data_IF_449764125702
#
_entry.id   IF_449764125702
#
_cell.length_a   1.000
_cell.length_b   1.000
_cell.length_c   1.000
_cell.angle_alpha   90.00
_cell.angle_beta   90.00
_cell.angle_gamma   90.00
#
_symmetry.space_group_name_H-M   'P 1'
#
loop_
_entity.id
_entity.type
_entity.pdbx_description
1 polymer ?
#
# COMPACT_ATOMS: atom_id res chain seq x y z
N UNK A 1 56.81 35.17 33.06
CA UNK A 1 55.50 35.51 34.15
C UNK A 1 54.03 35.79 34.07
N UNK A 2 53.54 35.29 34.81
CA UNK A 2 51.98 35.44 35.17
C UNK A 2 51.78 36.13 36.40
N UNK A 3 50.83 37.15 36.80
CA UNK A 3 50.07 36.77 38.02
C UNK A 3 49.11 37.54 36.85
N UNK A 4 47.34 36.68 37.08
CA UNK A 4 46.51 36.81 38.27
C UNK A 4 46.10 38.22 38.66
N UNK A 5 44.89 38.97 39.03
CA UNK A 5 43.70 38.11 38.82
C UNK A 5 42.59 39.32 39.86
N UNK A 6 41.34 39.18 39.57
CA UNK A 6 40.15 39.61 40.60
C UNK A 6 39.77 41.14 39.68
N UNK A 7 38.54 40.94 39.14
CA UNK A 7 36.79 40.98 39.94
C UNK A 7 36.30 41.86 40.34
N UNK A 8 35.01 42.20 40.44
CA UNK A 8 34.10 42.73 41.45
C UNK A 8 33.39 43.13 40.48
N UNK A 9 31.79 42.53 39.74
CA UNK A 9 30.76 42.03 41.15
C UNK A 9 29.58 43.52 40.43
N UNK A 10 28.58 43.42 40.21
CA UNK A 10 26.69 43.57 40.47
C UNK A 10 25.94 43.52 39.59
N UNK A 11 24.95 42.66 39.56
CA UNK A 11 23.85 42.44 41.08
C UNK A 11 23.33 41.39 39.92
N UNK A 12 22.45 40.81 40.66
CA UNK A 12 21.40 39.61 40.36
C UNK A 12 20.32 40.01 39.80
N UNK A 13 19.39 39.22 38.77
CA UNK A 13 17.98 39.10 39.05
C UNK A 13 17.63 37.36 38.86
N UNK A 14 17.53 37.08 39.43
CA UNK A 14 16.22 35.76 39.25
C UNK A 14 15.25 35.78 38.73
N UNK A 15 15.20 34.94 37.28
CA UNK A 15 14.01 34.64 37.37
C UNK A 15 13.83 33.51 36.53
N UNK A 16 13.57 32.42 37.72
CA UNK A 16 12.98 30.76 37.54
C UNK A 16 11.73 30.95 36.66
N UNK A 17 12.10 30.66 35.02
CA UNK A 17 11.24 29.86 34.01
C UNK A 17 11.79 28.45 33.95
N UNK A 18 10.86 28.01 34.55
CA UNK A 18 10.79 26.41 34.06
C UNK A 18 10.16 26.13 33.39
N UNK A 19 11.23 26.40 31.46
CA UNK A 19 10.98 25.91 30.79
C UNK A 19 11.44 24.24 30.51
N UNK A 20 10.34 23.50 30.43
CA UNK A 20 10.40 22.05 29.56
C UNK A 20 11.09 22.31 28.28
N UNK A 21 12.43 21.46 28.67
CA UNK A 21 13.01 21.27 27.04
C UNK A 21 12.05 20.20 26.53
N UNK A 22 11.28 21.47 25.50
CA UNK A 22 10.67 20.85 24.23
C UNK A 22 11.63 20.32 23.47
N UNK A 23 11.99 19.00 23.25
CA UNK A 23 12.80 18.38 22.24
C UNK A 23 11.99 18.57 21.24
N UNK A 24 11.83 19.85 20.61
CA UNK A 24 11.97 19.54 19.00
C UNK A 24 13.25 19.07 18.19
N UNK A 25 12.70 17.68 17.89
CA UNK A 25 13.89 16.99 16.81
C UNK A 25 12.82 17.03 15.57
N UNK A 26 13.24 18.06 15.16
CA UNK A 26 13.45 17.81 13.81
C UNK A 26 13.97 16.59 13.36
N UNK A 27 12.84 15.43 12.46
CA UNK A 27 13.10 14.61 12.03
C UNK A 27 12.62 14.75 10.81
N UNK A 28 13.44 15.65 9.95
CA UNK A 28 13.49 16.09 8.76
C UNK A 28 13.91 14.53 7.82
N UNK A 29 12.86 13.85 7.72
CA UNK A 29 13.72 12.76 6.75
C UNK A 29 12.66 11.60 6.66
N UNK A 30 11.75 11.90 5.44
CA UNK A 30 10.54 11.21 4.82
C UNK A 30 11.01 11.48 3.11
N UNK A 31 12.84 10.83 3.14
CA UNK A 31 13.10 10.66 2.03
C UNK A 31 12.61 8.65 1.18
N UNK A 32 11.37 8.94 1.51
CA UNK A 32 10.52 7.59 0.58
C UNK A 32 10.07 7.98 -0.19
N UNK A 33 10.24 8.86 -1.10
CA UNK A 33 10.03 9.05 -2.37
C UNK A 33 10.78 8.71 -3.82
N UNK A 34 10.77 7.83 -4.42
CA UNK A 34 11.53 7.67 -5.73
C UNK A 34 10.37 8.49 -6.36
N UNK A 35 11.11 9.87 -6.67
CA UNK A 35 10.71 11.02 -8.18
C UNK A 35 10.51 10.18 -9.18
N UNK A 36 9.96 10.65 -10.23
CA UNK A 36 9.93 11.55 -11.57
C UNK A 36 9.06 12.65 -11.33
N UNK A 37 9.98 13.80 -11.41
CA UNK A 37 9.54 15.42 -10.94
C UNK A 37 9.03 15.78 -12.43
N UNK A 38 8.05 16.04 -12.40
CA UNK A 38 7.41 17.32 -13.49
C UNK A 38 6.45 16.08 -14.35
N UNK A 39 5.89 14.66 -14.22
CA UNK A 39 4.98 14.42 -14.83
C UNK A 39 4.14 14.20 -14.02
N UNK A 40 2.76 14.85 -14.47
CA UNK A 40 0.87 14.74 -13.91
C UNK A 40 0.37 13.15 -13.76
N UNK A 41 0.52 12.38 -12.85
CA UNK A 41 0.25 11.38 -12.27
C UNK A 41 -1.24 10.45 -13.20
N UNK A 42 -1.47 9.68 -13.85
CA UNK A 42 -2.66 9.10 -14.57
C UNK A 42 -3.28 8.73 -13.14
N UNK A 43 -5.06 8.51 -13.80
CA UNK A 43 -5.72 7.41 -13.15
C UNK A 43 -5.34 6.48 -13.51
N UNK A 44 -5.95 5.35 -12.52
CA UNK A 44 -5.30 3.70 -12.92
C UNK A 44 -6.73 3.33 -12.69
N UNK A 45 -6.86 2.31 -13.42
CA UNK A 45 -8.29 1.04 -13.80
C UNK A 45 -7.48 -0.12 -12.74
N UNK A 46 -8.13 -0.71 -12.36
CA UNK A 46 -8.55 -2.03 -12.31
C UNK A 46 -9.46 -2.95 -13.06
N UNK A 47 -9.22 -3.88 -13.84
CA UNK A 47 -10.52 -4.06 -14.57
C UNK A 47 -9.74 -5.90 -14.50
N UNK A 48 -9.47 -6.42 -13.61
CA UNK A 48 -9.20 -7.60 -12.94
C UNK A 48 -10.04 -8.44 -12.13
N UNK A 49 -10.13 -9.57 -12.31
CA UNK A 49 -10.99 -10.67 -11.70
C UNK A 49 -11.59 -10.38 -10.60
N UNK A 50 -10.89 -9.71 -9.44
CA UNK A 50 -11.32 -9.77 -7.96
C UNK A 50 -12.44 -8.67 -7.83
N UNK A 51 -13.70 -9.16 -7.59
CA UNK A 51 -15.06 -8.25 -6.77
C UNK A 51 -14.62 -7.70 -5.71
N UNK A 52 -15.67 -6.97 -5.35
CA UNK A 52 -15.90 -6.05 -3.99
C UNK A 52 -16.08 -7.17 -3.25
N UNK A 53 -15.34 -7.59 -2.19
CA UNK A 53 -16.19 -8.19 -1.08
C UNK A 53 -17.24 -7.83 0.12
N UNK A 54 -17.52 -8.81 0.45
CA UNK A 54 -18.44 -8.96 1.54
C UNK A 54 -18.06 -8.87 2.78
N UNK A 55 -17.92 -7.64 3.75
CA UNK A 55 -17.38 -8.38 5.04
C UNK A 55 -15.81 -7.96 4.60
N UNK A 56 -15.02 -7.51 4.01
CA UNK A 56 -13.50 -7.55 4.10
C UNK A 56 -12.87 -7.28 5.42
N UNK A 57 -11.69 -8.47 5.56
CA UNK A 57 -11.22 -7.99 6.84
C UNK A 57 -9.53 -7.85 6.21
N UNK A 58 -8.39 -6.97 7.09
CA UNK A 58 -7.24 -7.10 6.79
C UNK A 58 -6.06 -7.50 7.55
N UNK A 59 -4.97 -8.43 7.61
CA UNK A 59 -4.37 -8.69 8.87
C UNK A 59 -3.17 -8.50 8.01
N UNK A 60 -2.11 -7.62 8.52
CA UNK A 60 -0.58 -7.07 8.32
C UNK A 60 0.20 -8.49 9.38
N UNK A 61 0.99 -8.72 8.99
CA UNK A 61 1.88 -9.13 9.26
C UNK A 61 3.25 -8.67 9.28
N UNK A 62 3.73 -7.93 10.28
CA UNK A 62 5.05 -7.04 10.09
C UNK A 62 6.59 -7.86 9.89
N UNK A 63 6.80 -8.73 11.11
CA UNK A 63 7.74 -9.96 10.47
C UNK A 63 7.42 -10.86 9.31
N UNK A 64 6.30 -11.00 9.19
CA UNK A 64 6.43 -12.05 7.59
C UNK A 64 5.78 -11.30 6.51
N UNK A 65 6.34 -9.62 6.42
CA UNK A 65 6.19 -8.72 5.36
C UNK A 65 4.88 -9.22 4.79
N UNK A 66 3.76 -9.51 4.97
CA UNK A 66 2.47 -9.73 3.82
C UNK A 66 1.27 -9.37 4.97
N UNK A 67 0.35 -9.38 3.69
CA UNK A 67 -0.83 -8.37 4.03
C UNK A 67 -2.19 -9.09 3.27
N UNK A 68 -2.46 -10.30 4.23
CA UNK A 68 -4.22 -10.74 3.93
C UNK A 68 -5.49 -10.23 4.01
N UNK A 69 -6.34 -10.26 2.92
CA UNK A 69 -7.16 -9.78 2.40
C UNK A 69 -7.97 -11.09 2.77
N UNK A 70 -8.92 -10.76 3.74
CA UNK A 70 -10.03 -12.12 3.58
C UNK A 70 -11.62 -11.05 3.45
N UNK A 71 -12.25 -12.02 3.11
CA UNK A 71 -13.66 -11.63 2.38
C UNK A 71 -14.97 -12.51 1.94
N UNK A 72 -16.11 -12.07 2.48
CA UNK A 72 -17.11 -13.58 1.14
C UNK A 72 -17.36 -12.54 -0.16
N UNK A 73 -17.25 -13.39 -1.07
CA UNK A 73 -17.63 -12.90 -2.62
C UNK A 73 -19.11 -12.75 -2.43
N UNK A 74 -19.41 -12.13 -3.42
CA UNK A 74 -21.17 -11.67 -3.55
C UNK A 74 -21.63 -13.00 -4.14
N UNK A 75 -22.53 -13.24 -3.45
CA UNK A 75 -23.16 -14.38 -3.74
C UNK A 75 -23.65 -14.87 -5.27
N UNK A 76 -23.95 -13.78 -6.47
CA UNK A 76 -23.72 -14.19 -7.85
C UNK A 76 -22.22 -13.98 -8.69
N UNK A 77 -21.04 -14.40 -7.47
CA UNK A 77 -19.72 -14.64 -8.00
C UNK A 77 -20.02 -15.53 -8.87
N UNK A 78 -19.23 -15.46 -10.19
CA UNK A 78 -18.67 -17.26 -10.46
C UNK A 78 -17.06 -17.34 -9.95
N UNK A 79 -17.28 -18.02 -9.23
CA UNK A 79 -15.74 -18.65 -8.98
C UNK A 79 -14.88 -19.02 -10.07
N UNK A 80 -15.34 -19.45 -10.86
CA UNK A 80 -14.28 -19.99 -11.64
C UNK A 80 -13.76 -18.91 -12.77
N UNK A 81 -13.67 -17.74 -12.37
CA UNK A 81 -13.18 -16.41 -12.77
C UNK A 81 -12.33 -15.84 -11.68
N UNK A 82 -12.34 -16.49 -10.41
CA UNK A 82 -10.98 -16.46 -9.55
C UNK A 82 -9.64 -16.29 -10.47
N UNK A 83 -8.83 -15.47 -9.63
CA UNK A 83 -7.52 -15.63 -10.06
C UNK A 83 -6.56 -16.83 -9.18
N UNK A 84 -5.54 -17.44 -10.31
CA UNK A 84 -4.96 -18.49 -9.34
C UNK A 84 -4.31 -18.31 -7.85
N UNK A 85 -3.97 -17.01 -7.49
CA UNK A 85 -3.73 -16.08 -6.61
C UNK A 85 -4.46 -16.42 -5.12
N UNK A 86 -5.87 -16.34 -5.52
CA UNK A 86 -6.91 -16.21 -4.57
C UNK A 86 -7.58 -17.73 -4.16
N UNK A 87 -6.91 -18.20 -2.43
CA UNK A 87 -7.68 -19.32 -2.27
C UNK A 87 -8.56 -19.17 -2.04
N UNK A 88 -9.78 -20.13 -1.53
CA UNK A 88 -11.14 -20.02 -1.01
C UNK A 88 -11.05 -20.96 0.10
N UNK A 89 -12.12 -20.93 1.11
CA UNK A 89 -12.66 -21.75 1.47
C UNK A 89 -14.35 -21.27 2.21
N UNK A 90 -15.18 -22.69 2.37
CA UNK A 90 -16.75 -22.92 1.87
C UNK A 90 -16.83 -22.39 3.65
N UNK A 91 -17.62 -21.62 3.80
CA UNK A 91 -18.46 -20.97 5.22
C UNK A 91 -19.79 -20.86 4.86
N UNK A 92 -20.52 -22.29 5.30
CA UNK A 92 -21.72 -22.36 5.25
C UNK A 92 -22.50 -22.38 3.61
N UNK A 93 -22.83 -21.50 3.28
CA UNK A 93 -23.85 -20.90 1.85
C UNK A 93 -22.69 -20.31 1.29
N UNK A 94 -21.56 -19.89 1.66
CA UNK A 94 -20.69 -18.77 1.03
C UNK A 94 -19.44 -18.73 1.05
N UNK A 95 -18.58 -18.69 -0.12
CA UNK A 95 -17.59 -18.92 -0.36
C UNK A 95 -16.82 -17.53 0.23
N UNK A 96 -15.64 -17.97 1.08
CA UNK A 96 -14.48 -16.61 1.40
C UNK A 96 -13.38 -16.82 0.85
N UNK A 97 -12.65 -16.06 0.44
CA UNK A 97 -11.60 -15.50 -0.43
C UNK A 97 -10.45 -14.88 0.63
N UNK A 98 -8.94 -15.83 0.35
CA UNK A 98 -8.06 -14.93 1.01
C UNK A 98 -7.05 -14.90 0.16
N UNK A 99 -6.72 -13.45 -0.62
CA UNK A 99 -5.52 -13.17 -1.58
C UNK A 99 -4.65 -12.82 0.08
N UNK A 100 -3.61 -12.72 -0.52
CA UNK A 100 -1.96 -12.08 -0.28
C UNK A 100 -1.25 -11.94 -0.53
N UNK A 101 -1.10 -10.17 -0.23
CA UNK A 101 0.28 -9.61 -1.13
C UNK A 101 1.63 -9.53 0.07
N UNK A 102 2.70 -9.31 -1.10
CA UNK A 102 4.10 -9.02 -0.23
C UNK A 102 3.59 -7.54 -0.47
N UNK A 103 4.32 -7.26 1.81
CA UNK A 103 4.69 -5.68 1.84
C UNK A 103 5.59 -5.16 2.36
N UNK A 104 6.07 -4.31 2.28
CA UNK A 104 7.25 -3.38 2.66
C UNK A 104 6.62 -2.72 3.98
N UNK A 105 7.51 -3.17 5.07
CA UNK A 105 7.29 -2.96 6.81
C UNK A 105 8.12 -1.66 7.23
N UNK A 106 7.81 -0.78 8.03
CA UNK A 106 8.49 0.03 8.93
C UNK A 106 9.80 -0.76 9.56
N UNK A 107 11.34 0.13 9.01
CA UNK A 107 12.31 0.16 9.26
C UNK A 107 12.30 0.31 11.23
N UNK A 108 13.53 -0.09 11.62
CA UNK A 108 13.68 0.15 12.91
C UNK A 108 14.47 2.02 12.76
N UNK A 109 14.11 2.72 13.49
CA UNK A 109 14.40 3.94 13.86
C UNK A 109 14.97 4.41 15.40
N UNK A 110 16.28 4.72 15.33
CA UNK A 110 16.50 4.46 16.93
C UNK A 110 16.26 3.62 17.98
N UNK A 111 16.51 2.30 17.40
CA UNK A 111 15.65 1.18 18.11
C UNK A 111 14.84 0.67 18.22
N UNK A 112 13.50 1.60 17.85
CA UNK A 112 12.44 1.62 18.04
C UNK A 112 11.23 1.56 16.71
N UNK A 113 10.33 0.57 16.86
CA UNK A 113 9.66 -0.37 15.45
C UNK A 113 8.95 1.27 15.39
N UNK A 114 8.81 1.93 13.95
CA UNK A 114 8.28 2.76 13.27
C UNK A 114 6.90 2.19 12.38
N UNK A 115 6.46 1.10 13.46
CA UNK A 115 5.01 0.87 12.93
C UNK A 115 4.48 0.06 14.00
N UNK A 116 3.13 1.13 14.33
CA UNK A 116 2.14 0.31 15.14
C UNK A 116 1.19 -0.87 14.97
N UNK A 117 1.71 -1.73 15.40
CA UNK A 117 0.65 -2.91 15.74
C UNK A 117 -0.70 -2.48 17.15
N UNK A 118 -1.69 -3.06 16.02
CA UNK A 118 -3.26 -2.86 16.80
C UNK A 118 -4.01 -3.25 16.10
N UNK A 119 -4.90 -3.50 16.71
CA UNK A 119 -6.39 -3.47 15.92
C UNK A 119 -7.05 -1.69 15.63
N UNK A 120 -7.49 -1.92 14.27
CA UNK A 120 -8.16 -0.97 13.47
C UNK A 120 -9.55 -1.39 12.97
N UNK A 121 -10.36 -0.40 12.77
CA UNK A 121 -11.99 -0.37 12.69
C UNK A 121 -12.34 0.37 11.58
N UNK A 122 -11.51 1.07 10.82
CA UNK A 122 -11.53 1.72 9.88
C UNK A 122 -10.27 2.21 8.84
N UNK A 123 -10.66 2.46 7.75
CA UNK A 123 -9.97 2.69 6.85
C UNK A 123 -10.17 4.10 6.19
N UNK A 124 -9.44 5.29 6.13
CA UNK A 124 -9.66 6.37 5.70
C UNK A 124 -8.98 6.86 4.20
N UNK A 125 -9.83 6.07 3.15
CA UNK A 125 -9.43 5.55 1.85
C UNK A 125 -9.92 6.64 0.84
N UNK A 126 -8.56 7.24 -0.20
CA UNK A 126 -8.20 8.34 -1.06
C UNK A 126 -7.94 7.36 -2.42
N UNK A 127 -9.12 7.31 -2.96
CA UNK A 127 -8.93 6.20 -4.55
C UNK A 127 -8.00 6.65 -5.67
N UNK A 128 -7.88 7.93 -5.32
CA UNK A 128 -6.94 8.65 -6.27
C UNK A 128 -5.75 9.16 -5.78
N UNK A 129 -4.59 9.53 -5.30
CA UNK A 129 -3.71 10.35 -4.71
C UNK A 129 -2.57 10.39 -6.10
N UNK A 130 -2.81 11.92 -6.79
CA UNK A 130 -1.70 11.83 -7.45
C UNK A 130 -0.45 12.97 -6.77
N UNK A 131 0.82 12.94 -7.44
CA UNK A 131 1.66 13.96 -7.34
C UNK A 131 1.14 15.22 -6.88
N UNK A 132 1.30 16.15 -5.72
CA UNK A 132 1.11 17.03 -4.92
C UNK A 132 2.00 17.80 -5.71
N UNK A 133 2.38 19.06 -6.81
CA UNK A 133 3.43 19.39 -6.78
C UNK A 133 3.23 20.77 -5.46
N UNK A 134 2.65 21.24 -4.91
CA UNK A 134 2.73 21.89 -3.82
C UNK A 134 3.81 21.46 -2.66
N UNK A 135 3.73 20.29 -2.80
CA UNK A 135 4.09 19.21 -1.99
C UNK A 135 5.65 18.88 -2.29
N UNK A 136 6.64 19.90 -2.83
CA UNK A 136 8.24 19.96 -3.36
C UNK A 136 9.24 18.86 -2.33
N UNK A 137 9.02 17.70 -2.66
CA UNK A 137 10.14 16.70 -1.73
C UNK A 137 9.24 15.69 -0.94
N UNK A 138 8.35 15.62 -0.67
CA UNK A 138 8.20 14.58 0.20
C UNK A 138 7.04 13.50 -0.12
N UNK A 139 5.93 13.54 -1.04
CA UNK A 139 5.04 12.29 -1.14
C UNK A 139 4.88 12.30 -2.97
N UNK A 140 5.46 11.04 -3.10
CA UNK A 140 5.03 11.01 -4.12
C UNK A 140 4.24 9.48 -4.58
N UNK A 141 2.91 9.38 -5.24
CA UNK A 141 1.99 8.59 -4.94
C UNK A 141 1.57 7.73 -6.52
N UNK A 142 1.88 8.54 -7.15
CA UNK A 142 1.59 7.93 -8.50
C UNK A 142 0.21 8.39 -9.09
N UNK A 143 -0.55 8.29 -8.27
CA UNK A 143 -2.34 8.24 -8.92
C UNK A 143 -2.98 6.92 -8.17
N UNK A 144 -2.04 6.18 -7.34
CA UNK A 144 -2.65 5.16 -6.68
C UNK A 144 -3.77 5.90 -5.71
N UNK A 145 -4.39 4.43 -5.23
CA UNK A 145 -5.14 4.74 -3.93
C UNK A 145 -3.95 5.04 -2.60
N UNK A 146 -5.05 5.47 -1.40
CA UNK A 146 -4.23 5.52 -0.53
C UNK A 146 -5.20 5.47 0.47
N UNK A 147 -4.47 4.24 1.39
CA UNK A 147 -5.61 3.47 2.34
C UNK A 147 -5.27 3.52 3.95
N UNK A 148 -5.49 4.85 4.18
CA UNK A 148 -4.61 5.41 5.95
C UNK A 148 -5.70 3.96 6.63
N UNK A 149 -4.91 3.78 7.75
CA UNK A 149 -5.50 2.98 9.03
C UNK A 149 -5.12 3.85 10.11
N UNK A 150 -4.14 4.84 10.23
CA UNK A 150 -3.75 5.32 11.28
C UNK A 150 -4.10 6.87 11.21
N UNK A 151 -4.82 7.78 11.31
CA UNK A 151 -4.85 8.72 11.07
C UNK A 151 -3.84 9.78 12.21
N UNK A 152 -3.34 9.48 13.42
CA UNK A 152 -2.33 10.30 13.71
C UNK A 152 -1.29 10.40 13.33
N UNK A 153 -0.64 9.12 12.83
CA UNK A 153 0.90 8.62 12.41
C UNK A 153 0.69 9.02 10.99
N UNK A 154 -0.96 8.98 10.32
CA UNK A 154 -1.10 9.06 8.66
C UNK A 154 -0.50 7.72 8.05
N UNK A 155 -0.02 6.62 9.13
CA UNK A 155 -0.03 4.80 8.26
C UNK A 155 -0.85 5.03 7.66
N UNK A 156 -0.51 4.05 6.46
CA UNK A 156 -1.22 3.53 5.28
C UNK A 156 -0.57 2.28 4.61
N UNK A 157 -1.63 1.57 3.89
CA UNK A 157 -1.59 0.89 2.98
C UNK A 157 -1.45 1.54 1.64
N UNK A 158 -0.71 1.85 1.09
CA UNK A 158 -0.32 2.31 -0.53
C UNK A 158 0.43 1.67 -1.99
N UNK A 159 0.56 2.09 -2.93
CA UNK A 159 1.05 1.49 -3.83
C UNK A 159 3.20 2.00 -3.71
N UNK A 160 3.96 1.29 -4.75
CA UNK A 160 5.28 1.34 -4.64
C UNK A 160 5.65 2.74 -5.11
N UNK A 161 6.88 3.12 -4.42
CA UNK A 161 8.42 2.62 -3.79
C UNK A 161 8.69 2.43 -5.57
N UNK A 162 10.30 2.12 -4.94
CA UNK A 162 11.69 2.61 -5.31
C UNK A 162 11.92 2.72 -6.93
N UNK A 163 11.79 3.16 -7.70
CA UNK A 163 12.15 3.65 -9.31
C UNK A 163 13.38 3.38 -9.24
N UNK A 164 13.84 2.24 -9.98
CA UNK A 164 15.07 1.89 -9.89
C UNK A 164 15.51 1.40 -11.31
N UNK A 165 16.46 1.78 -12.20
CA UNK A 165 17.09 0.86 -13.71
C UNK A 165 17.71 -0.21 -13.84
N UNK A 166 17.74 -0.58 -12.32
CA UNK A 166 18.76 -1.93 -12.20
C UNK A 166 18.48 -2.92 -11.18
N UNK A 167 17.72 -3.91 -12.02
CA UNK A 167 17.76 -5.16 -11.03
C UNK A 167 18.21 -6.36 -12.13
N UNK A 168 18.48 -7.29 -11.40
CA UNK A 168 18.74 -8.35 -11.83
C UNK A 168 18.00 -9.22 -12.79
N UNK A 169 17.80 -8.98 -14.38
CA UNK A 169 16.57 -9.34 -15.15
C UNK A 169 15.87 -7.92 -15.65
N UNK A 170 16.38 -7.24 -15.52
CA UNK A 170 15.95 -5.79 -15.69
C UNK A 170 16.21 -5.70 -17.08
N UNK A 171 15.24 -5.25 -18.17
CA UNK A 171 15.89 -4.64 -19.63
C UNK A 171 16.60 -3.37 -19.00
N UNK A 172 18.28 -3.21 -19.69
CA UNK A 172 18.69 -2.15 -19.63
C UNK A 172 17.70 -0.65 -19.98
N UNK A 173 17.13 0.45 -19.28
CA UNK A 173 16.44 0.99 -19.62
C UNK A 173 14.99 1.31 -19.22
N UNK A 174 14.59 -0.22 -19.07
CA UNK A 174 12.93 -0.19 -18.11
C UNK A 174 13.04 -0.03 -16.93
N UNK A 175 11.99 1.26 -16.75
CA UNK A 175 11.73 1.97 -15.40
C UNK A 175 10.66 1.25 -14.93
N UNK A 176 10.74 0.14 -14.08
CA UNK A 176 9.49 -0.79 -13.41
C UNK A 176 9.26 -0.71 -11.80
N UNK A 177 8.03 -0.14 -11.45
CA UNK A 177 7.88 0.03 -10.31
C UNK A 177 7.67 -1.63 -9.35
N UNK A 178 8.79 -1.73 -8.69
CA UNK A 178 8.54 -2.75 -8.16
C UNK A 178 8.87 -2.50 -6.66
N UNK A 179 7.98 -3.61 -5.64
CA UNK A 179 8.33 -3.84 -4.18
C UNK A 179 9.35 -4.15 -4.12
N UNK A 180 10.14 -3.96 -3.10
CA UNK A 180 11.23 -4.84 -2.23
C UNK A 180 10.40 -4.90 -1.01
N UNK A 181 10.29 -6.25 -0.97
CA UNK A 181 9.65 -6.68 0.31
C UNK A 181 10.82 -7.04 1.42
N UNK A 182 10.86 -5.87 2.43
CA UNK A 182 11.50 -5.57 3.74
C UNK A 182 10.99 -4.62 4.23
N UNK A 183 12.45 -4.46 5.41
CA UNK A 183 11.77 -3.49 6.41
C UNK A 183 12.53 -2.11 5.80
N UNK A 184 11.57 -1.47 4.67
CA UNK A 184 12.46 -0.68 3.96
C UNK A 184 11.97 0.88 4.39
N UNK A 185 9.97 1.15 4.66
CA UNK A 185 9.15 2.47 4.95
C UNK A 185 9.31 2.92 6.29
N UNK A 186 9.20 4.31 6.09
CA UNK A 186 9.03 4.72 7.66
C UNK A 186 7.34 4.76 8.18
N UNK A 187 6.67 3.14 7.97
CA UNK A 187 5.97 2.88 8.92
C UNK A 187 4.52 2.73 8.11
N UNK A 188 4.41 3.15 6.99
CA UNK A 188 3.84 2.90 5.86
C UNK A 188 4.03 1.00 5.43
N UNK A 189 2.73 0.32 5.48
CA UNK A 189 2.41 -0.98 4.36
C UNK A 189 2.78 -0.77 2.88
N UNK A 190 4.02 -0.69 2.47
CA UNK A 190 4.23 -0.32 1.17
C UNK A 190 3.83 -1.68 0.39
N UNK A 191 2.89 -1.85 -0.77
CA UNK A 191 2.52 -2.57 -1.85
C UNK A 191 3.15 -2.11 -2.87
N UNK A 192 2.65 -2.68 -4.22
CA UNK A 192 2.57 -3.15 -5.97
C UNK A 192 1.61 -1.88 -5.93
N UNK A 193 1.05 -1.24 -7.02
CA UNK A 193 0.29 -0.02 -6.62
C UNK A 193 -1.55 -0.70 -7.51
N UNK A 194 -0.66 -1.46 -8.44
CA UNK A 194 -1.52 -2.23 -8.44
C UNK A 194 -2.29 -3.45 -7.58
N UNK A 195 -1.60 -3.74 -6.94
CA UNK A 195 -2.10 -4.71 -5.42
C UNK A 195 -2.67 -3.43 -4.66
N UNK A 196 -2.33 -2.28 -4.54
CA UNK A 196 -3.14 -1.73 -3.71
C UNK A 196 -4.59 -0.81 -4.31
N UNK A 197 -4.36 -1.01 -5.64
CA UNK A 197 -5.46 -1.16 -6.57
C UNK A 197 -6.73 -1.92 -6.40
N UNK A 198 -6.38 -3.75 -6.38
CA UNK A 198 -7.07 -4.48 -6.33
C UNK A 198 -7.31 -4.49 -4.86
N UNK A 199 -6.89 -4.29 -4.06
CA UNK A 199 -7.12 -4.14 -2.28
C UNK A 199 -7.93 -3.02 -2.41
N UNK A 200 -8.32 -2.29 -2.99
CA UNK A 200 -9.20 -0.98 -2.96
C UNK A 200 -10.60 -1.23 -3.36
N UNK A 201 -10.54 -1.66 -4.85
CA UNK A 201 -11.47 -2.36 -5.21
C UNK A 201 -12.51 -3.47 -4.19
N UNK A 202 -11.51 -4.49 -3.83
CA UNK A 202 -12.08 -5.32 -3.00
C UNK A 202 -12.65 -4.75 -1.70
N UNK A 203 -12.10 -3.61 -1.54
CA UNK A 203 -13.07 -3.04 -0.14
C UNK A 203 -14.45 -2.13 -0.81
N UNK A 204 -14.65 -1.86 -1.81
CA UNK A 204 -15.75 -1.57 -2.27
C UNK A 204 -15.74 -0.01 -2.89
N UNK A 205 -14.76 -0.22 -3.82
CA UNK A 205 -14.48 1.26 -4.59
C UNK A 205 -14.32 0.55 -5.83
N UNK A 206 -15.36 1.34 -6.92
CA UNK A 206 -15.34 1.07 -7.80
C UNK A 206 -14.23 1.46 -8.64
N UNK A 207 -13.11 0.34 -8.94
CA UNK A 207 -11.73 0.60 -9.65
C UNK A 207 -11.71 0.62 -10.86
N UNK A 208 -12.58 -0.07 -11.38
CA UNK A 208 -12.89 0.12 -13.07
C UNK A 208 -12.99 1.22 -14.04
N UNK A 209 -12.92 2.27 -13.33
CA UNK A 209 -13.53 4.09 -13.60
C UNK A 209 -12.23 4.53 -13.05
N UNK A 210 -11.90 5.81 -13.88
CA UNK A 210 -10.79 6.91 -13.20
C UNK A 210 -11.62 7.43 -12.32
N UNK A 211 -11.10 7.73 -10.96
CA UNK A 211 -10.77 8.57 -9.90
C UNK A 211 -10.05 9.55 -9.51
N UNK A 212 -10.55 10.80 -9.60
CA UNK A 212 -10.22 12.25 -8.90
C UNK A 212 -10.16 12.62 -7.67
N UNK A 213 -9.36 13.88 -7.54
CA UNK A 213 -8.52 14.53 -6.34
C UNK A 213 -10.37 14.97 -6.06
N UNK A 214 -11.37 15.61 -6.81
CA UNK A 214 -12.30 15.84 -6.10
C UNK A 214 -13.25 14.83 -5.44
N UNK A 215 -13.30 13.36 -5.27
CA UNK A 215 -13.30 12.56 -4.51
C UNK A 215 -12.87 12.07 -3.36
N UNK A 216 -11.42 12.79 -3.12
CA UNK A 216 -11.28 12.79 -1.84
C UNK A 216 -11.51 13.72 -0.79
N UNK A 217 -12.38 14.83 -0.91
CA UNK A 217 -13.31 15.64 -0.45
C UNK A 217 -13.25 15.09 1.07
N UNK A 218 -13.36 15.59 2.02
CA UNK A 218 -13.16 14.87 3.69
C UNK A 218 -14.95 14.58 3.84
N UNK A 219 -14.70 13.35 4.36
CA UNK A 219 -15.65 12.90 4.72
C UNK A 219 -16.71 13.47 5.21
N UNK A 220 -17.88 13.54 5.18
CA UNK A 220 -18.98 14.40 5.54
C UNK A 220 -19.53 13.82 6.73
N UNK A 221 -19.16 12.96 7.27
CA UNK A 221 -19.33 12.31 8.89
C UNK A 221 -17.93 12.60 10.16
N UNK A 222 -17.44 11.98 9.31
CA UNK A 222 -15.82 12.23 10.06
C UNK A 222 -14.86 13.54 9.82
N UNK A 223 -15.22 13.87 8.97
CA UNK A 223 -14.16 15.53 8.65
C UNK A 223 -13.28 15.00 8.41
N UNK A 224 -12.50 13.91 7.51
CA UNK A 224 -11.26 13.38 7.71
C UNK A 224 -11.35 13.36 5.86
N UNK A 225 -10.06 13.86 5.69
CA UNK A 225 -10.30 13.95 3.51
C UNK A 225 -9.89 11.97 3.20
N UNK A 226 -10.70 11.97 2.17
CA UNK A 226 -10.76 10.64 1.93
C UNK A 226 -12.49 10.17 2.76
N UNK A 227 -12.53 9.27 1.93
CA UNK A 227 -13.92 8.49 2.45
C UNK A 227 -13.48 7.25 3.24
N UNK A 228 -14.56 7.35 4.56
CA UNK A 228 -14.09 6.37 5.77
C UNK A 228 -14.85 5.14 5.34
N UNK A 229 -14.49 3.69 5.55
CA UNK A 229 -15.26 2.52 5.71
C UNK A 229 -14.69 2.06 6.88
N UNK A 230 -16.09 1.33 7.44
CA UNK A 230 -15.59 0.43 8.07
C UNK A 230 -14.81 -0.91 7.73
N UNK A 231 -14.28 -1.35 8.62
CA UNK A 231 -13.11 -2.63 8.63
C UNK A 231 -12.82 -3.35 9.43
N UNK A 232 -12.19 -4.59 10.02
CA UNK A 232 -11.38 -5.18 10.93
C UNK A 232 -10.41 -5.45 10.46
N UNK A 233 -9.28 -4.13 10.57
CA UNK A 233 -8.21 -4.78 10.35
C UNK A 233 -7.08 -4.85 12.09
N UNK A 234 -6.31 -5.41 11.28
CA UNK A 234 -5.07 -6.07 12.72
C UNK A 234 -3.69 -5.79 11.64
N UNK A 235 -2.85 -5.27 12.59
CA UNK A 235 -1.39 -5.17 12.22
C UNK A 235 -0.83 -6.05 13.41
N UNK A 236 0.05 -7.25 13.34
CA UNK A 236 0.34 -8.08 14.22
C UNK A 236 2.22 -7.27 14.69
N UNK A 237 1.99 -7.48 16.06
CA UNK A 237 3.33 -7.48 16.50
C UNK A 237 4.63 -7.97 16.25
N UNK A 238 5.60 -7.81 16.63
CA UNK A 238 6.94 -8.74 16.13
C UNK A 238 6.92 -9.58 17.91
N UNK A 239 6.53 -10.77 17.41
CA UNK A 239 7.66 -11.74 16.79
C UNK A 239 6.24 -12.37 15.91
N UNK A 240 5.10 -12.22 16.32
CA UNK A 240 3.60 -12.64 15.44
C UNK A 240 3.54 -13.32 13.61
N UNK A 241 3.82 -13.87 13.75
CA UNK A 241 3.15 -13.97 11.67
C UNK A 241 1.71 -14.35 12.35
N UNK A 242 1.19 -13.45 10.69
CA UNK A 242 0.13 -14.23 10.63
C UNK A 242 -0.10 -16.10 9.96
N UNK A 243 -1.46 -16.24 10.54
CA UNK A 243 -1.19 -17.77 10.70
C UNK A 243 -2.98 -18.29 9.35
N UNK A 244 -3.34 -18.96 8.59
CA UNK A 244 -4.00 -19.43 8.40
C UNK A 244 -3.99 -20.89 8.23
N UNK A 245 -5.48 -22.01 8.93
CA UNK A 245 -5.64 -23.01 9.23
C UNK A 245 -3.96 -23.56 10.37
N UNK A 246 -3.76 -22.87 11.37
CA UNK A 246 -2.48 -23.30 12.24
C UNK A 246 -1.20 -23.41 11.37
N UNK A 247 -1.36 -22.76 9.95
CA UNK A 247 -0.06 -22.61 9.46
C UNK A 247 0.49 -21.06 9.38
N UNK A 248 1.98 -20.58 9.25
CA UNK A 248 2.16 -19.76 8.74
C UNK A 248 2.10 -19.25 7.52
N UNK A 249 1.08 -17.87 7.37
CA UNK A 249 1.06 -17.31 5.98
C UNK A 249 2.46 -16.82 5.51
N UNK A 250 2.60 -17.23 4.68
CA UNK A 250 4.05 -16.57 3.81
C UNK A 250 3.17 -16.12 2.29
N UNK A 251 4.13 -15.75 1.16
CA UNK A 251 3.75 -15.06 -0.23
C UNK A 251 5.09 -15.59 -1.57
N UNK A 252 4.83 -16.05 -2.40
CA UNK A 252 5.79 -16.09 -3.17
C UNK A 252 6.09 -15.14 -4.22
N UNK A 253 6.92 -14.23 -3.47
CA UNK A 253 7.65 -12.69 -3.89
C UNK A 253 8.96 -12.94 -3.28
N UNK A 254 9.93 -12.19 -4.12
CA UNK A 254 11.30 -12.12 -3.85
C UNK A 254 11.44 -11.32 -2.26
N UNK A 255 12.63 -11.50 -1.32
CA UNK A 255 12.29 -10.84 -0.43
C UNK A 255 13.64 -10.41 0.19
N UNK A 256 14.17 -9.00 0.55
CA UNK A 256 14.99 -8.32 1.05
C UNK A 256 16.06 -9.19 1.97
N UNK A 257 17.20 -9.19 2.51
CA UNK A 257 17.86 -9.69 3.56
C UNK A 257 17.43 -9.36 5.26
N UNK A 258 16.40 -8.21 4.92
CA UNK A 258 15.94 -8.04 6.13
C UNK A 258 14.88 -8.43 7.12
N UNK A 259 14.26 -9.25 5.77
CA UNK A 259 12.87 -10.48 6.18
C UNK A 259 13.43 -11.14 7.00
N UNK A 260 13.19 -11.50 8.34
CA UNK A 260 13.47 -12.72 9.06
C UNK A 260 13.38 -14.13 8.00
N UNK A 261 13.90 -15.22 8.62
CA UNK A 261 13.97 -16.66 8.12
C UNK A 261 12.47 -16.94 8.69
N UNK A 262 11.77 -17.64 8.27
CA UNK A 262 10.98 -18.40 8.66
C UNK A 262 11.11 -19.25 9.79
N UNK A 263 10.04 -19.47 10.70
CA UNK A 263 10.67 -20.42 12.45
C UNK A 263 11.01 -21.61 11.51
N UNK A 264 12.16 -22.56 12.05
CA UNK A 264 12.26 -23.39 11.74
C UNK A 264 11.45 -24.97 12.37
N UNK A 265 11.06 -25.69 11.78
CA UNK A 265 9.79 -26.88 12.00
C UNK A 265 8.36 -26.60 11.87
N UNK A 266 8.07 -25.80 11.60
CA UNK A 266 6.90 -24.28 11.76
C UNK A 266 6.21 -24.66 9.73
N UNK A 267 4.80 -25.49 9.74
CA UNK A 267 4.58 -25.35 8.63
C UNK A 267 4.34 -24.16 8.31
N UNK A 268 4.76 -24.13 7.03
CA UNK A 268 4.40 -22.47 5.96
C UNK A 268 3.33 -23.00 5.00
N UNK A 269 2.19 -21.95 4.81
CA UNK A 269 1.69 -21.88 3.55
C UNK A 269 1.96 -20.76 2.88
N UNK A 270 2.82 -20.95 1.37
CA UNK A 270 3.28 -19.93 0.47
C UNK A 270 1.90 -20.20 0.09
N UNK A 271 1.20 -18.72 -0.24
CA UNK A 271 0.15 -17.70 -1.48
C UNK A 271 0.95 -17.32 -2.31
N UNK A 272 0.11 -17.70 -3.86
CA UNK A 272 0.66 -16.87 -4.80
C UNK A 272 0.61 -15.30 -5.15
N UNK A 273 1.04 -15.04 -5.45
CA UNK A 273 0.96 -13.16 -5.88
C UNK A 273 1.20 -13.09 -7.29
N UNK A 274 0.76 -11.69 -7.89
CA UNK A 274 1.09 -11.50 -8.87
C UNK A 274 1.83 -10.22 -9.29
N UNK A 275 2.49 -9.92 -9.89
CA UNK A 275 3.20 -8.73 -10.83
C UNK A 275 2.40 -7.81 -11.82
N UNK A 276 2.75 -6.65 -11.39
CA UNK A 276 2.01 -5.87 -12.79
C UNK A 276 1.75 -5.95 -13.77
N UNK A 277 3.72 -6.52 -14.53
CA UNK A 277 4.08 -6.84 -15.70
C UNK A 277 3.53 -8.26 -16.13
N UNK A 278 3.54 -8.92 -15.25
CA UNK A 278 2.22 -10.55 -15.91
C UNK A 278 0.99 -10.54 -15.83
N UNK A 279 0.43 -8.83 -15.28
CA UNK A 279 -0.80 -9.07 -15.31
C UNK A 279 -1.33 -7.69 -16.33
N UNK A 280 -0.66 -7.19 -17.28
CA UNK A 280 -1.18 -5.54 -17.34
C UNK A 280 -2.46 -5.53 -18.06
N UNK A 281 -2.97 -6.60 -18.70
CA UNK A 281 -4.65 -6.59 -18.98
C UNK A 281 -5.72 -6.76 -18.05
N UNK A 282 -5.04 -6.19 -16.65
CA UNK A 282 -6.02 -6.41 -15.51
C UNK A 282 -5.40 -4.88 -14.46
N UNK A 283 -4.47 -4.09 -14.95
CA UNK A 283 -4.19 -2.92 -14.03
C UNK A 283 -3.78 -2.25 -14.96
N UNK A 284 -3.93 -0.77 -15.27
CA UNK A 284 -3.13 -0.18 -16.40
C UNK A 284 -3.18 1.23 -15.70
N UNK A 285 -2.54 2.44 -16.35
CA UNK A 285 -2.83 3.70 -16.04
C UNK A 285 -3.82 4.40 -17.32
N UNK A 286 -4.74 5.40 -17.35
CA UNK A 286 -5.64 5.82 -18.03
C UNK A 286 -4.89 6.54 -18.93
N UNK A 287 -4.66 6.49 -20.28
CA UNK A 287 -3.56 7.49 -21.29
C UNK A 287 -4.29 8.95 -21.14
N UNK A 288 -3.55 10.12 -21.50
CA UNK A 288 -3.87 11.46 -21.50
C UNK A 288 -4.92 11.99 -22.39
N UNK A 289 -4.51 11.14 -23.36
CA UNK A 289 -6.30 11.32 -24.12
C UNK A 289 -7.22 10.61 -24.31
N UNK A 290 -7.42 9.86 -23.08
CA UNK A 290 -8.89 8.83 -22.97
C UNK A 290 -9.06 9.21 -21.30
N UNK A 291 -8.58 10.22 -20.48
CA UNK A 291 -8.99 10.61 -19.37
C UNK A 291 -9.85 11.89 -19.02
N UNK A 292 -11.35 11.55 -18.97
CA UNK A 292 -12.32 12.90 -18.77
C UNK A 292 -11.90 13.60 -17.77
N UNK A 293 -11.18 13.72 -16.88
CA UNK A 293 -10.61 14.61 -16.18
C UNK A 293 -9.71 15.45 -16.39
N UNK A 294 -9.04 14.82 -17.49
CA UNK A 294 -7.83 16.28 -18.32
C UNK A 294 -8.36 16.45 -19.61
N UNK A 295 -9.14 15.78 -20.09
CA UNK A 295 -9.67 15.95 -21.47
C UNK A 295 -11.44 16.24 -21.75
N UNK A 296 -11.58 17.48 -21.61
CA UNK A 296 -13.26 17.78 -21.35
C UNK A 296 -14.17 17.73 -22.52
N UNK A 297 -13.21 17.24 -23.85
CA UNK A 297 -14.06 16.19 -25.21
C UNK A 297 -14.10 15.22 -25.34
N UNK A 298 -13.50 14.31 -24.01
CA UNK A 298 -13.77 12.69 -23.92
C UNK A 298 -15.03 12.34 -22.65
N UNK A 299 -16.35 11.92 -23.53
CA UNK A 299 -17.25 12.01 -22.44
C UNK A 299 -17.22 10.44 -21.41
N UNK A 300 -17.66 11.14 -20.17
CA UNK A 300 -17.44 10.29 -19.03
C UNK A 300 -18.17 8.97 -18.98
N UNK A 301 -18.15 8.25 -20.15
CA UNK A 301 -19.03 7.12 -20.47
C UNK A 301 -18.61 5.24 -20.05
N UNK A 302 -19.12 5.18 -19.10
CA UNK A 302 -18.47 3.62 -18.49
C UNK A 302 -17.98 2.49 -20.10
N UNK A 303 -18.94 2.86 -21.17
CA UNK A 303 -18.89 2.27 -22.60
C UNK A 303 -17.14 1.97 -22.55
N UNK A 304 -16.05 3.13 -22.46
CA UNK A 304 -14.83 3.38 -22.88
C UNK A 304 -14.07 2.32 -21.99
N UNK A 305 -14.48 2.39 -20.18
CA UNK A 305 -14.07 1.13 -19.20
C UNK A 305 -14.77 0.41 -19.53
N UNK A 306 -15.34 -0.84 -19.84
CA UNK A 306 -15.97 -1.97 -19.74
C UNK A 306 -15.15 -2.92 -19.27
N UNK A 307 -14.55 -3.09 -18.99
CA UNK A 307 -13.50 -4.23 -18.54
C UNK A 307 -12.35 -4.55 -19.03
N UNK A 308 -12.62 -3.91 -20.80
CA UNK A 308 -11.44 -4.63 -21.42
C UNK A 308 -10.12 -3.51 -22.09
N UNK A 309 -10.02 -2.34 -21.42
CA UNK A 309 -9.50 -1.24 -22.03
C UNK A 309 -7.98 -1.32 -21.40
N UNK A 310 -7.50 -2.06 -20.51
CA UNK A 310 -6.07 -2.40 -20.06
C UNK A 310 -6.08 -3.95 -21.03
N UNK A 311 -6.88 -4.53 -21.47
CA UNK A 311 -6.25 -5.72 -22.23
C UNK A 311 -6.37 -5.19 -23.50
N UNK A 312 -6.61 -4.06 -23.59
CA UNK A 312 -6.30 -3.67 -25.54
C UNK A 312 -5.41 -3.01 -25.37
N UNK A 313 -5.19 -2.10 -24.08
CA UNK A 313 -4.05 -1.20 -24.04
C UNK A 313 -2.72 -2.32 -24.63
N UNK A 314 -2.45 -3.04 -23.53
CA UNK A 314 -1.35 -4.07 -23.08
C UNK A 314 -1.44 -5.12 -23.51
N UNK A 315 -2.69 -5.70 -24.71
CA UNK A 315 -2.69 -7.02 -24.96
C UNK A 315 -3.36 -8.29 -24.01
N UNK A 316 -3.93 -9.04 -23.97
CA UNK A 316 -4.43 -9.70 -23.39
C UNK A 316 -3.45 -10.55 -22.34
N UNK A 317 -3.63 -10.63 -21.13
CA UNK A 317 -2.57 -11.65 -20.16
C UNK A 317 -2.25 -12.95 -21.34
N UNK A 318 -1.27 -13.29 -21.41
CA UNK A 318 -1.03 -14.71 -21.70
C UNK A 318 -0.33 -15.69 -20.82
N UNK A 319 -0.37 -15.30 -19.48
CA UNK A 319 -0.17 -16.30 -18.18
C UNK A 319 -1.40 -16.36 -17.87
N UNK A 320 -2.28 -17.36 -17.88
CA UNK A 320 -2.80 -18.26 -17.10
C UNK A 320 -1.44 -19.19 -16.45
N UNK A 321 -1.08 -18.94 -14.75
CA UNK A 321 0.15 -20.15 -15.01
C UNK A 321 -1.06 -21.38 -14.45
N UNK A 322 -0.22 -22.68 -15.15
CA UNK A 322 -0.59 -23.80 -14.86
C UNK A 322 -1.12 -24.07 -13.28
N UNK A 323 -2.26 -24.91 -13.59
CA UNK A 323 -2.84 -25.87 -12.45
C UNK A 323 -1.93 -26.16 -11.63
N UNK A 324 -1.88 -25.82 -10.29
CA UNK A 324 -0.91 -26.46 -9.02
C UNK A 324 -0.08 -27.22 -9.09
N UNK A 325 1.10 -27.43 -9.10
CA UNK A 325 2.08 -28.64 -9.24
C UNK A 325 2.47 -28.37 -7.52
N UNK A 326 1.73 -29.82 -6.90
CA UNK A 326 2.30 -29.96 -5.57
C UNK A 326 3.87 -29.97 -5.36
N UNK A 327 4.57 -29.01 -4.64
CA UNK A 327 5.53 -29.76 -3.83
C UNK A 327 5.56 -29.71 -2.31
#
# INVERSE_FOLDING_TARGET
MRPLLAAASFASFAALAVACASHTEESDDSADAITKPGETSPAWLYEGPMPTLESPEIVTSIVGHTLRVTGLLPRTYDTSKLPWYAVTERVADRTRVHVVYPVATGKMIDGKWNNVPGSYDHLNVRPFRPNDPAQLGKEHWGGFPFLNYHDARRFAMHGPIDFTEDFPGATPGAQDWRLVRGRISAGCQRMQGEHVLELTNMLGFDMSKPWTTATNKPDPKNKVEGKWIPIKMTVLDEPQYDTFEGTIVDVDYPKDPSVPALPEGKPVKVFGTWDANEMRAWACPVAKADDPNRTPQVKRTDARFNGTYCARTHGANTASPASGGAL
#
